data_IF_436507152930
#
_entry.id   IF_436507152930
#
_cell.length_a   1.000
_cell.length_b   1.000
_cell.length_c   1.000
_cell.angle_alpha   90.00
_cell.angle_beta   90.00
_cell.angle_gamma   90.00
#
_symmetry.space_group_name_H-M   'P 1'
#
loop_
_entity.id
_entity.type
_entity.pdbx_description
1 polymer ?
#
# COMPACT_ATOMS: atom_id res chain seq x y z
N UNK A 1 -23.32 14.13 19.74
CA UNK A 1 -22.27 13.38 20.25
C UNK A 1 -22.32 12.41 19.30
N UNK A 2 -21.56 12.24 18.35
CA UNK A 2 -21.41 11.25 17.25
C UNK A 2 -20.33 10.23 17.61
N UNK A 3 -19.85 9.84 18.75
CA UNK A 3 -18.94 9.42 19.33
C UNK A 3 -18.84 8.29 19.73
N UNK A 4 -20.45 7.13 19.77
CA UNK A 4 -20.76 5.75 20.27
C UNK A 4 -21.32 4.71 19.88
N UNK A 5 -21.06 4.76 17.97
CA UNK A 5 -21.82 3.37 17.08
C UNK A 5 -20.44 3.40 16.69
N UNK A 6 -20.37 2.29 16.26
CA UNK A 6 -19.13 1.83 15.50
C UNK A 6 -17.90 1.72 15.73
N UNK A 7 -17.59 0.37 17.17
CA UNK A 7 -16.24 -0.65 17.27
C UNK A 7 -16.60 -2.09 18.01
N UNK A 8 -17.63 -2.68 17.35
CA UNK A 8 -16.74 -4.08 18.52
C UNK A 8 -16.40 -4.97 17.74
N UNK A 9 -14.94 -5.31 17.83
CA UNK A 9 -14.60 -6.28 16.99
C UNK A 9 -13.38 -6.81 17.93
N UNK A 10 -14.26 -7.04 18.71
CA UNK A 10 -13.17 -8.05 19.62
C UNK A 10 -12.92 -9.77 19.58
N UNK A 11 -14.36 -10.18 18.44
CA UNK A 11 -14.21 -11.69 18.33
C UNK A 11 -14.01 -12.15 17.03
N UNK A 12 -14.11 -10.93 15.95
CA UNK A 12 -14.12 -11.47 14.57
C UNK A 12 -12.50 -11.43 14.20
N UNK A 13 -11.97 -11.00 14.43
CA UNK A 13 -10.83 -10.88 13.67
C UNK A 13 -10.23 -12.11 13.53
N UNK A 14 -9.91 -12.83 15.41
CA UNK A 14 -9.29 -14.13 15.86
C UNK A 14 -10.18 -14.91 14.74
N UNK A 15 -11.76 -15.39 14.54
CA UNK A 15 -12.07 -16.21 13.48
C UNK A 15 -11.40 -16.34 12.55
N UNK A 16 -11.55 -15.07 11.72
CA UNK A 16 -10.58 -14.94 10.55
C UNK A 16 -9.27 -15.76 9.81
N UNK A 17 -8.29 -14.94 10.97
CA UNK A 17 -6.84 -15.43 11.35
C UNK A 17 -7.00 -16.86 10.89
N UNK A 18 -7.43 -17.98 11.70
CA UNK A 18 -7.28 -19.25 11.83
C UNK A 18 -8.08 -20.40 10.51
N UNK A 19 -9.35 -19.64 9.90
CA UNK A 19 -9.78 -20.16 8.59
C UNK A 19 -8.69 -19.95 7.20
N UNK A 20 -7.89 -19.18 6.98
CA UNK A 20 -6.85 -18.61 6.54
C UNK A 20 -5.86 -19.43 6.73
N UNK A 21 -5.34 -19.69 7.87
CA UNK A 21 -4.13 -20.15 8.14
C UNK A 21 -4.13 -21.71 8.05
N UNK A 22 -5.14 -22.33 8.56
CA UNK A 22 -5.45 -23.73 8.14
C UNK A 22 -5.42 -24.21 6.80
N UNK A 23 -6.10 -23.14 5.81
CA UNK A 23 -5.78 -22.95 4.51
C UNK A 23 -4.87 -23.66 3.84
N UNK A 24 -3.78 -23.16 4.26
CA UNK A 24 -2.32 -22.87 4.49
C UNK A 24 -1.51 -23.81 4.35
N UNK A 25 -1.85 -25.29 5.46
CA UNK A 25 -1.11 -26.18 5.62
C UNK A 25 -0.26 -26.02 7.21
N UNK A 26 -0.41 -24.82 8.05
CA UNK A 26 0.56 -24.46 8.47
C UNK A 26 -0.05 -24.68 10.36
N UNK A 27 -1.34 -24.92 10.14
CA UNK A 27 -1.87 -25.91 11.73
C UNK A 27 -2.41 -26.90 11.36
N UNK A 28 -1.98 -27.83 12.24
CA UNK A 28 -2.52 -29.20 12.81
C UNK A 28 -3.93 -28.91 13.28
N UNK A 29 -4.68 -29.80 13.30
CA UNK A 29 -5.88 -30.14 13.75
C UNK A 29 -6.65 -29.43 15.46
N UNK A 30 -5.46 -28.74 15.49
CA UNK A 30 -5.96 -28.55 17.00
C UNK A 30 -6.25 -27.11 16.93
N UNK A 31 -7.05 -26.02 17.25
CA UNK A 31 -7.50 -24.52 17.74
C UNK A 31 -6.43 -24.27 18.76
N UNK A 32 -6.03 -23.55 18.86
CA UNK A 32 -4.97 -22.74 20.42
C UNK A 32 -5.75 -22.14 20.40
N UNK A 33 -6.39 -21.83 21.70
CA UNK A 33 -7.36 -20.93 22.44
C UNK A 33 -6.14 -19.74 22.27
N UNK A 34 -5.34 -19.66 21.69
CA UNK A 34 -4.51 -18.34 22.49
C UNK A 34 -5.34 -17.24 21.24
N UNK A 35 -6.28 -16.71 22.60
CA UNK A 35 -6.12 -15.52 22.83
C UNK A 35 -5.63 -14.63 22.90
N UNK A 36 -6.03 -13.24 21.82
CA UNK A 36 -5.03 -11.89 21.16
C UNK A 36 -4.93 -11.41 22.64
N UNK A 37 -4.28 -11.26 23.55
CA UNK A 37 -3.93 -10.77 25.13
C UNK A 37 -3.60 -9.17 24.87
N UNK A 38 -2.11 -9.01 24.05
CA UNK A 38 -1.81 -7.41 23.43
C UNK A 38 -1.07 -7.62 22.57
N UNK A 39 -0.92 -5.92 21.74
CA UNK A 39 0.32 -5.18 21.26
C UNK A 39 0.97 -5.21 22.20
N UNK A 40 2.37 -5.02 22.46
CA UNK A 40 3.68 -4.57 22.73
C UNK A 40 3.75 -2.72 22.73
N UNK A 41 3.72 -1.78 23.72
CA UNK A 41 3.94 -0.71 23.82
C UNK A 41 5.00 -0.08 21.95
N UNK A 42 5.85 -0.73 21.70
CA UNK A 42 6.73 -0.51 20.76
C UNK A 42 5.79 -1.26 19.32
N UNK A 43 5.33 -2.10 19.59
CA UNK A 43 4.62 -2.36 18.51
C UNK A 43 3.16 -1.44 18.25
N UNK A 44 2.82 -0.79 19.12
CA UNK A 44 2.04 0.22 19.10
C UNK A 44 2.63 1.61 18.26
N UNK A 45 3.30 2.02 18.49
CA UNK A 45 4.90 3.01 18.37
C UNK A 45 4.78 2.92 16.77
N UNK A 46 5.21 1.40 16.53
CA UNK A 46 5.73 1.09 15.64
C UNK A 46 4.14 1.27 14.13
N UNK A 47 2.79 1.05 14.72
CA UNK A 47 1.94 1.26 13.73
C UNK A 47 1.64 2.46 13.79
N UNK A 48 1.35 3.08 14.75
CA UNK A 48 1.58 5.03 14.84
C UNK A 48 2.19 5.24 14.11
N UNK A 49 3.54 5.49 13.99
CA UNK A 49 4.31 6.02 13.18
C UNK A 49 4.34 5.80 11.44
N UNK A 50 3.03 4.69 11.48
CA UNK A 50 3.32 4.48 9.94
C UNK A 50 2.54 4.86 9.28
N UNK A 51 2.75 5.48 7.84
CA UNK A 51 1.74 5.60 7.14
C UNK A 51 1.13 4.84 6.19
N UNK A 52 -0.50 4.84 6.78
CA UNK A 52 -1.38 3.96 6.03
C UNK A 52 -2.17 4.54 4.89
N UNK A 53 -1.52 3.97 3.34
CA UNK A 53 -2.42 4.77 2.40
C UNK A 53 -3.66 4.11 2.05
N UNK A 54 -4.06 2.79 2.80
CA UNK A 54 -5.37 2.14 2.91
C UNK A 54 -5.90 1.91 4.10
N UNK A 55 -5.96 3.04 5.24
CA UNK A 55 -6.44 3.19 6.34
C UNK A 55 -6.49 1.82 6.60
N UNK A 56 -7.98 1.13 6.69
CA UNK A 56 -8.18 -0.01 8.14
C UNK A 56 -8.07 -1.13 7.35
N UNK A 57 -7.75 -1.83 6.16
CA UNK A 57 -7.84 -2.62 5.78
C UNK A 57 -6.00 -3.38 5.60
N UNK A 58 -5.19 -2.55 5.30
CA UNK A 58 -4.39 -3.06 5.51
C UNK A 58 -3.43 -3.27 6.93
N UNK A 59 -3.94 -2.16 7.96
CA UNK A 59 -3.68 -2.58 9.11
C UNK A 59 -4.25 -3.73 9.27
N UNK A 60 -5.56 -4.52 9.12
CA UNK A 60 -5.94 -5.16 9.55
C UNK A 60 -5.19 -6.80 8.96
N UNK A 61 -4.52 -6.48 7.79
CA UNK A 61 -3.63 -7.50 6.94
C UNK A 61 -2.61 -7.34 7.60
N UNK A 62 -1.78 -6.32 8.13
CA UNK A 62 -0.84 -6.30 8.80
C UNK A 62 -0.87 -6.97 10.38
N UNK A 63 -1.65 -6.82 11.30
CA UNK A 63 -2.10 -7.22 12.40
C UNK A 63 -2.29 -8.60 12.27
N UNK A 64 -3.08 -9.06 11.14
CA UNK A 64 -3.51 -10.80 10.63
C UNK A 64 -2.11 -11.24 10.78
N UNK A 65 -0.84 -10.88 10.24
CA UNK A 65 0.44 -11.74 9.69
C UNK A 65 1.09 -11.59 11.14
N UNK A 66 1.09 -10.54 11.27
CA UNK A 66 1.50 -10.33 13.15
C UNK A 66 1.09 -11.50 14.14
N UNK A 67 -0.18 -11.60 14.55
CA UNK A 67 -0.94 -12.38 14.85
C UNK A 67 -0.42 -13.49 14.31
N UNK A 68 -0.15 -14.33 13.39
CA UNK A 68 -0.24 -15.43 12.68
C UNK A 68 1.43 -15.84 12.99
N UNK A 69 2.28 -14.81 13.06
CA UNK A 69 3.69 -14.92 13.49
C UNK A 69 3.72 -14.79 14.72
N UNK A 70 2.74 -14.84 16.16
CA UNK A 70 3.40 -14.64 17.19
C UNK A 70 2.88 -15.89 18.14
N UNK A 71 4.26 -16.69 18.40
CA UNK A 71 4.08 -17.72 19.27
C UNK A 71 3.46 -17.38 20.53
N UNK A 72 2.20 -17.38 21.12
CA UNK A 72 1.74 -16.23 22.85
C UNK A 72 1.78 -15.21 22.43
N UNK A 73 0.34 -14.99 22.86
CA UNK A 73 -0.11 -13.72 23.58
C UNK A 73 0.05 -12.46 22.97
N UNK A 74 1.17 -12.23 22.54
CA UNK A 74 1.46 -11.16 22.80
C UNK A 74 2.07 -10.61 21.48
N UNK A 75 1.86 -9.65 20.61
CA UNK A 75 2.36 -8.67 19.76
C UNK A 75 3.27 -8.09 19.93
N UNK A 76 5.12 -8.74 19.39
CA UNK A 76 5.93 -7.77 19.72
C UNK A 76 6.19 -6.98 18.14
N UNK A 77 6.67 -6.08 18.37
CA UNK A 77 7.40 -5.30 17.15
C UNK A 77 7.40 -5.87 16.09
N UNK A 78 8.61 -7.00 16.43
CA UNK A 78 9.23 -7.68 15.54
C UNK A 78 8.48 -8.54 14.63
N UNK A 79 7.41 -8.97 14.95
CA UNK A 79 6.07 -9.68 14.34
C UNK A 79 5.56 -8.55 13.36
N UNK A 80 5.54 -7.57 13.71
CA UNK A 80 4.82 -6.53 12.44
C UNK A 80 5.56 -6.33 11.47
N UNK A 81 5.43 -6.36 10.27
CA UNK A 81 5.67 -6.42 8.94
C UNK A 81 4.79 -5.18 8.19
N UNK A 82 5.62 -4.23 7.86
CA UNK A 82 4.79 -3.11 7.34
C UNK A 82 5.47 -3.39 6.05
N UNK A 83 4.17 -3.04 5.04
CA UNK A 83 4.93 -3.62 3.44
C UNK A 83 5.71 -1.99 3.32
N UNK A 84 6.43 -2.18 2.31
CA UNK A 84 6.73 -1.00 1.76
C UNK A 84 5.86 0.50 0.76
N UNK A 85 5.16 0.72 1.27
CA UNK A 85 4.11 1.55 0.70
C UNK A 85 4.91 2.77 -0.18
N UNK A 86 6.10 3.03 0.35
CA UNK A 86 6.89 4.49 0.54
C UNK A 86 5.95 5.31 1.35
N UNK A 87 7.06 6.15 1.96
CA UNK A 87 6.14 7.35 2.51
C UNK A 87 5.36 8.19 1.35
N UNK A 88 4.38 8.53 1.79
CA UNK A 88 3.79 9.96 1.08
C UNK A 88 4.88 10.75 0.47
N UNK A 89 4.84 10.50 -0.69
CA UNK A 89 5.63 11.78 -1.54
C UNK A 89 5.10 12.68 -0.98
N UNK A 90 5.40 14.34 -0.55
CA UNK A 90 4.86 15.46 -1.29
C UNK A 90 4.36 15.19 -2.53
N UNK A 91 3.73 16.16 -3.14
CA UNK A 91 3.39 16.40 -4.32
C UNK A 91 4.54 17.46 -5.16
N UNK A 92 5.47 17.45 -4.19
CA UNK A 92 6.72 18.41 -4.45
C UNK A 92 5.68 20.05 -4.99
N UNK A 93 6.41 20.78 -5.89
CA UNK A 93 5.98 22.23 -6.16
C UNK A 93 4.89 22.09 -7.50
N UNK A 94 4.34 20.91 -7.28
CA UNK A 94 3.40 20.53 -8.88
C UNK A 94 2.28 22.01 -8.23
N UNK A 95 1.98 23.09 -9.56
CA UNK A 95 0.87 23.88 -9.58
C UNK A 95 -0.46 22.78 -9.54
N UNK A 96 -1.28 23.80 -8.78
CA UNK A 96 -2.56 22.81 -8.57
C UNK A 96 -3.75 24.21 -9.58
N UNK A 97 -3.10 24.85 -10.09
CA UNK A 97 -3.76 26.00 -10.90
C UNK A 97 -4.64 25.29 -11.90
N UNK A 98 -5.69 25.73 -12.21
CA UNK A 98 -6.85 25.39 -13.53
C UNK A 98 -8.12 23.65 -13.09
N UNK A 99 -8.19 23.12 -13.70
CA UNK A 99 -9.22 22.27 -13.66
C UNK A 99 -8.64 20.59 -13.21
N UNK A 100 -9.30 19.95 -12.84
CA UNK A 100 -8.59 18.49 -12.93
C UNK A 100 -8.12 18.27 -14.57
N UNK A 101 -8.33 17.64 -15.45
CA UNK A 101 -7.80 17.43 -16.67
C UNK A 101 -6.00 18.09 -16.36
N UNK A 102 -5.99 20.05 -16.29
CA UNK A 102 -4.82 20.49 -16.43
C UNK A 102 -3.66 19.80 -15.47
N UNK A 103 -4.28 19.87 -14.40
CA UNK A 103 -3.83 19.43 -12.98
C UNK A 103 -3.12 17.45 -13.48
N UNK A 104 -3.99 16.80 -13.85
CA UNK A 104 -3.32 15.46 -14.11
C UNK A 104 -2.82 15.63 -15.24
N UNK A 105 -2.87 16.26 -16.43
CA UNK A 105 -2.09 16.53 -17.58
C UNK A 105 -0.62 16.86 -17.40
N UNK A 106 -0.15 17.90 -16.09
CA UNK A 106 0.44 18.29 -15.73
C UNK A 106 1.93 17.46 -15.08
N UNK A 107 0.78 16.61 -14.00
CA UNK A 107 1.42 15.49 -13.48
C UNK A 107 1.64 14.54 -14.32
N UNK A 108 1.18 14.49 -15.20
CA UNK A 108 1.42 12.66 -16.37
C UNK A 108 2.66 13.26 -16.74
N UNK A 109 2.71 14.36 -17.49
CA UNK A 109 3.88 14.72 -18.22
C UNK A 109 5.10 14.82 -17.38
N UNK A 110 5.26 15.28 -16.21
CA UNK A 110 6.38 15.58 -15.76
C UNK A 110 6.80 14.17 -15.09
N UNK A 111 6.24 12.93 -14.98
CA UNK A 111 6.30 11.55 -14.81
C UNK A 111 6.69 10.90 -16.18
N UNK A 112 5.83 11.45 -17.14
CA UNK A 112 6.44 10.70 -18.58
C UNK A 112 7.87 11.40 -18.78
N UNK A 113 8.44 12.29 -18.80
CA UNK A 113 9.65 13.43 -18.57
C UNK A 113 10.72 12.92 -17.96
N UNK A 114 10.38 12.43 -16.58
CA UNK A 114 11.34 11.70 -15.68
C UNK A 114 12.09 10.10 -16.04
N UNK A 115 11.23 9.79 -16.12
CA UNK A 115 11.35 8.12 -16.48
C UNK A 115 11.28 7.61 -18.41
N UNK A 116 11.15 8.69 -18.96
CA UNK A 116 11.70 9.11 -20.03
C UNK A 116 13.21 9.31 -20.47
N UNK A 117 13.88 9.66 -19.70
CA UNK A 117 15.33 10.04 -18.99
C UNK A 117 15.67 8.57 -18.68
N UNK A 118 15.32 8.00 -18.15
CA UNK A 118 15.57 6.24 -17.46
C UNK A 118 15.38 5.47 -18.36
N UNK A 119 14.12 5.41 -19.43
CA UNK A 119 14.07 4.68 -20.50
C UNK A 119 13.45 5.38 -22.13
N UNK A 120 14.79 5.71 -22.66
CA UNK A 120 14.35 6.41 -23.97
C UNK A 120 13.28 5.86 -24.96
N UNK A 121 12.51 5.03 -24.80
CA UNK A 121 12.01 4.32 -25.54
C UNK A 121 10.38 3.70 -25.51
N UNK A 122 9.61 4.35 -25.75
CA UNK A 122 7.80 4.00 -25.45
C UNK A 122 7.39 2.43 -25.60
N UNK A 123 8.53 1.58 -25.29
CA UNK A 123 8.13 0.15 -25.58
C UNK A 123 8.69 -0.24 -24.40
N UNK A 124 10.21 0.40 -23.74
CA UNK A 124 10.46 0.16 -22.53
C UNK A 124 9.95 1.02 -21.39
N UNK A 125 9.17 2.16 -21.49
CA UNK A 125 8.34 3.24 -20.96
C UNK A 125 6.80 2.16 -20.56
N UNK A 126 6.14 2.05 -21.81
CA UNK A 126 4.66 0.99 -21.22
C UNK A 126 5.31 -0.20 -20.70
N UNK A 127 6.69 -1.20 -20.32
CA UNK A 127 6.61 -2.34 -19.68
C UNK A 127 7.12 -2.01 -18.04
N UNK A 128 7.75 -0.68 -18.02
CA UNK A 128 7.73 0.00 -16.69
C UNK A 128 6.45 0.29 -16.13
N UNK A 129 5.74 1.22 -17.04
CA UNK A 129 4.13 1.41 -16.47
C UNK A 129 3.36 0.34 -16.46
N UNK A 130 3.19 -0.74 -16.96
CA UNK A 130 2.36 -1.59 -16.72
C UNK A 130 1.33 -1.58 -17.84
N UNK A 131 1.30 -0.91 -19.35
CA UNK A 131 0.93 -0.48 -20.24
C UNK A 131 1.27 -1.05 -21.51
N UNK A 132 0.52 -0.75 -22.60
CA UNK A 132 1.03 -1.28 -23.99
C UNK A 132 1.83 0.02 -24.33
N UNK A 133 2.62 -0.52 -25.14
CA UNK A 133 3.75 0.50 -26.17
C UNK A 133 2.91 1.51 -26.54
N UNK A 134 1.66 1.27 -27.53
CA UNK A 134 1.16 2.16 -28.27
C UNK A 134 0.42 3.33 -27.10
N UNK A 135 -0.24 2.92 -26.41
CA UNK A 135 -0.40 3.86 -25.02
C UNK A 135 0.54 4.39 -24.17
N UNK A 136 1.94 4.17 -24.19
CA UNK A 136 2.97 4.93 -23.74
C UNK A 136 3.19 5.72 -25.09
N UNK A 137 3.07 5.38 -26.25
CA UNK A 137 3.93 5.99 -27.47
C UNK A 137 2.33 7.29 -27.57
N UNK A 138 1.28 7.16 -27.41
CA UNK A 138 0.63 8.10 -27.25
C UNK A 138 0.34 9.34 -26.29
N UNK A 139 0.65 8.90 -25.33
CA UNK A 139 0.95 9.80 -23.80
C UNK A 139 1.91 10.13 -23.97
N UNK A 140 3.41 9.84 -24.81
CA UNK A 140 4.46 10.73 -25.26
C UNK A 140 4.31 11.46 -25.99
N UNK A 141 3.71 11.53 -27.12
CA UNK A 141 3.14 12.20 -28.08
C UNK A 141 1.99 13.29 -27.47
N UNK A 142 1.31 13.15 -27.00
CA UNK A 142 -0.04 13.82 -26.10
C UNK A 142 0.51 15.17 -25.67
N UNK A 143 1.67 14.63 -24.83
CA UNK A 143 2.31 15.34 -24.12
C UNK A 143 4.12 15.87 -23.98
N UNK A 144 4.35 15.77 -25.75
CA UNK A 144 5.51 16.34 -26.00
C UNK A 144 7.04 15.74 -25.92
N UNK A 145 6.91 14.47 -25.31
CA UNK A 145 7.98 14.41 -24.58
C UNK A 145 8.45 12.99 -25.57
N UNK A 146 9.69 13.17 -25.56
CA UNK A 146 11.01 12.73 -26.24
C UNK A 146 10.67 13.07 -27.90
N UNK A 147 10.31 13.91 -28.43
CA UNK A 147 10.44 14.36 -29.40
C UNK A 147 11.68 15.47 -29.87
N UNK A 148 12.91 15.02 -29.92
CA UNK A 148 13.30 15.82 -30.62
C UNK A 148 13.20 16.48 -31.52
N UNK A 149 13.32 18.30 -31.61
CA UNK A 149 13.42 18.94 -32.47
C UNK A 149 14.60 18.81 -32.66
N UNK A 150 15.44 17.82 -34.21
CA UNK A 150 16.32 18.09 -35.01
C UNK A 150 16.98 16.70 -34.69
#
# INVERSE_FOLDING_TARGET
>A
NPAQVIYQPRHRLARLGFQRAARAGRFGAAAPEQEFRALSAQALERLERYHWPGNVRQLENVLFQAVSLCEGGTVKAEHIRLPDYGAPQPLGDFSLEGDLDAIVGRFEKAVLERLFREHPSSRQLGKRLGVSHTTAANKLRQHGVGQGEG
#
